data_IF_298496421586
#
_entry.id   IF_298496421586
#
_cell.length_a   1.000
_cell.length_b   1.000
_cell.length_c   1.000
_cell.angle_alpha   90.00
_cell.angle_beta   90.00
_cell.angle_gamma   90.00
#
_symmetry.space_group_name_H-M   'P 1'
#
loop_
_entity.id
_entity.type
_entity.pdbx_description
1 polymer ?
#
# COMPACT_ATOMS: atom_id res chain seq x y z
N UNK A 1 -1.23 -6.49 23.81
CA UNK A 1 -1.18 -7.16 25.06
C UNK A 1 -1.44 -8.80 25.19
N UNK A 2 -1.04 -9.53 24.01
CA UNK A 2 -1.14 -10.89 23.83
C UNK A 2 0.62 -11.22 24.03
N UNK A 3 0.24 -11.71 25.31
CA UNK A 3 1.04 -12.24 26.71
C UNK A 3 2.27 -12.95 26.02
N UNK A 4 3.10 -12.70 27.09
CA UNK A 4 4.53 -13.64 26.91
C UNK A 4 4.15 -15.09 26.87
N UNK A 5 3.25 -15.19 27.33
CA UNK A 5 2.27 -16.62 28.04
C UNK A 5 1.83 -17.36 26.15
N UNK A 6 1.72 -17.01 25.49
CA UNK A 6 2.03 -17.69 23.74
C UNK A 6 3.27 -18.08 23.06
N UNK A 7 4.38 -17.13 23.55
CA UNK A 7 5.70 -17.73 23.44
C UNK A 7 6.24 -18.81 23.64
N UNK A 8 5.84 -19.09 25.25
CA UNK A 8 6.02 -20.07 26.18
C UNK A 8 5.39 -21.16 25.60
N UNK A 9 4.16 -21.17 24.84
CA UNK A 9 3.33 -21.93 24.75
C UNK A 9 3.58 -23.41 23.43
N UNK A 10 4.39 -22.17 22.12
CA UNK A 10 4.56 -22.65 20.68
C UNK A 10 6.02 -23.05 21.19
N UNK A 11 5.99 -24.08 20.29
CA UNK A 11 7.80 -24.55 20.44
C UNK A 11 8.40 -24.12 19.00
N UNK A 12 7.37 -23.60 18.03
CA UNK A 12 7.75 -22.52 16.75
C UNK A 12 6.74 -21.85 16.53
N UNK A 13 7.49 -20.57 16.01
CA UNK A 13 6.65 -19.33 14.95
C UNK A 13 6.91 -19.05 13.91
N UNK A 14 5.72 -18.75 13.16
CA UNK A 14 5.97 -18.51 11.66
C UNK A 14 5.98 -16.35 11.47
N UNK A 15 6.07 -16.10 11.90
CA UNK A 15 6.59 -14.48 11.05
C UNK A 15 6.62 -14.49 9.85
N UNK A 16 5.73 -13.05 9.56
CA UNK A 16 5.66 -12.65 7.77
C UNK A 16 6.31 -11.73 7.46
N UNK A 17 7.69 -11.48 8.38
CA UNK A 17 8.88 -10.75 7.82
C UNK A 17 10.25 -10.70 9.31
N UNK A 18 11.30 -10.49 8.38
CA UNK A 18 12.38 -10.45 9.31
C UNK A 18 12.19 -9.56 10.25
N UNK A 19 11.48 -7.87 10.02
CA UNK A 19 11.51 -7.09 10.71
C UNK A 19 10.65 -7.32 11.88
N UNK A 20 9.60 -8.26 11.34
CA UNK A 20 8.94 -8.97 12.84
C UNK A 20 9.40 -9.74 13.47
N UNK A 21 10.53 -10.20 13.26
CA UNK A 21 11.25 -11.42 14.29
C UNK A 21 12.72 -10.58 15.21
N UNK A 22 12.89 -9.68 13.96
CA UNK A 22 13.82 -8.61 15.64
C UNK A 22 12.64 -8.46 16.27
N UNK A 23 11.56 -7.72 15.90
CA UNK A 23 10.67 -7.43 16.75
C UNK A 23 10.40 -8.18 18.02
N UNK A 24 10.18 -9.70 18.03
CA UNK A 24 9.97 -10.77 18.31
C UNK A 24 11.30 -11.00 19.94
N UNK A 25 12.21 -10.62 18.63
CA UNK A 25 13.56 -10.66 20.25
C UNK A 25 13.63 -9.43 20.73
N UNK A 26 13.15 -8.09 20.32
CA UNK A 26 13.53 -7.03 21.17
C UNK A 26 12.19 -6.99 22.50
N UNK A 27 10.89 -7.40 22.08
CA UNK A 27 10.19 -7.06 22.90
C UNK A 27 9.85 -8.61 23.57
N UNK A 28 10.10 -9.36 23.50
CA UNK A 28 10.41 -10.80 24.14
C UNK A 28 11.48 -11.40 24.07
N UNK A 29 12.70 -10.82 24.60
CA UNK A 29 14.12 -11.77 24.91
C UNK A 29 13.92 -12.64 25.46
N UNK A 30 14.56 -13.76 24.99
CA UNK A 30 14.43 -15.49 26.27
C UNK A 30 12.99 -16.36 25.60
N UNK A 31 12.23 -15.80 24.72
CA UNK A 31 11.17 -16.72 24.19
C UNK A 31 11.75 -17.93 23.47
N UNK A 32 11.16 -19.07 23.84
CA UNK A 32 12.20 -20.63 23.66
C UNK A 32 11.15 -21.31 22.39
N UNK A 33 10.61 -20.89 21.39
CA UNK A 33 10.31 -21.20 20.15
C UNK A 33 11.05 -20.64 19.40
N UNK A 34 11.08 -21.53 18.27
CA UNK A 34 11.82 -21.53 17.24
C UNK A 34 11.38 -20.52 15.86
N UNK A 35 11.67 -19.47 15.39
CA UNK A 35 11.24 -18.56 14.52
C UNK A 35 11.64 -18.57 13.30
N UNK A 36 10.59 -18.68 12.19
CA UNK A 36 10.94 -18.87 10.96
C UNK A 36 10.30 -18.05 10.36
N UNK A 37 10.45 -17.36 9.46
CA UNK A 37 10.15 -16.12 8.10
C UNK A 37 9.68 -16.31 6.84
N UNK A 38 8.24 -16.33 6.79
CA UNK A 38 7.89 -16.81 5.75
C UNK A 38 6.95 -15.71 4.92
N UNK A 39 7.69 -14.85 3.71
CA UNK A 39 6.69 -13.67 3.20
C UNK A 39 5.86 -14.91 2.29
N UNK A 40 3.91 -14.31 2.67
CA UNK A 40 3.30 -14.07 1.95
C UNK A 40 3.08 -13.79 0.98
N UNK A 41 2.47 -14.50 -0.15
CA UNK A 41 1.75 -13.65 -1.62
C UNK A 41 0.49 -13.46 -1.22
N UNK A 42 0.14 -12.27 -2.39
CA UNK A 42 -1.26 -11.97 -2.57
C UNK A 42 -2.10 -13.09 -3.61
N UNK A 43 -2.68 -13.87 -3.93
CA UNK A 43 -3.31 -14.64 -4.65
C UNK A 43 -4.17 -14.08 -4.71
N UNK A 44 -4.21 -13.51 -6.39
CA UNK A 44 -5.49 -12.12 -6.46
C UNK A 44 -6.04 -12.68 -8.12
N UNK A 45 -4.95 -13.61 -9.11
CA UNK A 45 -5.35 -13.55 -10.37
C UNK A 45 -7.08 -14.13 -10.35
N UNK A 46 -7.58 -14.44 -9.59
CA UNK A 46 -9.23 -14.81 -10.23
C UNK A 46 -10.00 -13.27 -10.16
N UNK A 47 -9.66 -12.24 -9.22
CA UNK A 47 -9.84 -10.99 -9.29
C UNK A 47 -9.42 -10.02 -10.70
N UNK A 48 -8.33 -10.17 -10.52
CA UNK A 48 -7.34 -9.75 -11.57
C UNK A 48 -7.62 -9.78 -13.02
N UNK A 49 -8.18 -10.73 -13.21
CA UNK A 49 -9.17 -11.68 -14.52
C UNK A 49 -10.33 -11.21 -14.62
N UNK A 50 -10.94 -11.06 -13.39
CA UNK A 50 -12.05 -10.61 -13.98
C UNK A 50 -12.92 -8.94 -13.86
N UNK A 51 -11.46 -8.37 -14.28
CA UNK A 51 -11.53 -6.83 -14.50
C UNK A 51 -11.39 -6.25 -15.67
N UNK A 52 -13.02 -6.69 -16.14
CA UNK A 52 -13.07 -6.39 -17.92
C UNK A 52 -12.76 -4.73 -18.52
N UNK A 53 -12.94 -4.48 -19.25
CA UNK A 53 -13.34 -2.99 -19.76
C UNK A 53 -14.69 -2.34 -19.59
N UNK A 54 -15.73 -3.34 -19.31
CA UNK A 54 -16.50 -2.77 -18.77
C UNK A 54 -16.87 -2.57 -17.39
N UNK A 55 -16.10 -3.11 -16.48
CA UNK A 55 -16.33 -3.11 -14.74
C UNK A 55 -15.50 -1.82 -14.58
N UNK A 56 -13.74 -1.58 -15.69
CA UNK A 56 -13.33 -0.75 -15.56
C UNK A 56 -14.07 0.78 -15.46
N UNK A 57 -15.03 0.51 -16.69
CA UNK A 57 -15.76 2.19 -16.82
C UNK A 57 -16.83 2.32 -15.80
N UNK A 58 -17.08 1.09 -15.34
CA UNK A 58 -18.20 1.13 -14.39
C UNK A 58 -17.97 1.69 -13.15
N UNK A 59 -16.54 1.66 -13.04
CA UNK A 59 -15.95 2.32 -11.76
C UNK A 59 -14.95 3.35 -11.64
N UNK A 60 -15.06 3.61 -12.82
CA UNK A 60 -15.05 5.01 -13.18
C UNK A 60 -16.05 5.88 -13.33
N UNK A 61 -16.81 5.75 -14.16
CA UNK A 61 -18.21 6.43 -13.84
C UNK A 61 -19.11 6.32 -12.50
N UNK A 62 -18.85 5.10 -11.37
CA UNK A 62 -19.50 5.02 -10.00
C UNK A 62 -18.97 6.35 -9.35
N UNK A 63 -17.36 6.49 -9.45
CA UNK A 63 -16.55 7.30 -8.49
C UNK A 63 -16.02 8.42 -8.87
N UNK A 64 -16.68 8.47 -10.70
CA UNK A 64 -16.27 9.92 -11.09
C UNK A 64 -14.91 10.12 -11.21
N UNK A 65 -13.98 9.24 -11.24
CA UNK A 65 -12.53 9.26 -11.62
C UNK A 65 -11.88 9.36 -13.24
N UNK A 66 -12.50 11.09 -13.67
CA UNK A 66 -12.27 11.36 -14.95
C UNK A 66 -11.11 11.79 -14.78
N UNK A 67 -10.47 11.83 -13.94
CA UNK A 67 -8.84 12.49 -14.22
C UNK A 67 -8.00 11.36 -13.76
N UNK A 68 -6.54 11.68 -14.42
CA UNK A 68 -5.22 11.25 -13.68
C UNK A 68 -5.38 10.97 -12.18
N UNK A 69 -4.78 9.78 -11.39
CA UNK A 69 -5.18 9.90 -10.32
C UNK A 69 -3.79 8.94 -9.67
N UNK A 70 -3.82 9.49 -8.55
CA UNK A 70 -2.32 8.81 -7.53
C UNK A 70 -3.48 7.91 -6.31
N UNK A 71 -2.97 7.03 -6.19
CA UNK A 71 -4.19 5.59 -5.27
C UNK A 71 -3.57 5.70 -4.21
N UNK A 72 -3.98 5.93 -2.91
CA UNK A 72 -3.56 5.68 -1.46
C UNK A 72 -4.83 4.73 -1.35
N UNK A 73 -4.74 3.15 -1.11
CA UNK A 73 -5.45 1.87 -0.71
C UNK A 73 -5.24 1.65 0.90
N UNK A 74 -6.24 2.52 1.73
CA UNK A 74 -5.36 2.04 3.02
C UNK A 74 -6.70 2.24 4.20
N UNK A 75 -6.90 1.50 5.22
CA UNK A 75 -7.39 1.83 6.17
C UNK A 75 -6.81 3.13 6.79
N UNK A 76 -8.23 4.06 7.58
CA UNK A 76 -7.71 4.92 7.98
C UNK A 76 -6.95 4.95 9.74
N UNK A 77 -6.64 3.64 9.85
CA UNK A 77 -5.53 4.14 10.68
C UNK A 77 -4.18 4.87 11.00
N UNK A 78 -3.90 5.53 12.36
CA UNK A 78 -3.06 6.02 12.71
C UNK A 78 -1.47 5.64 12.11
N UNK A 79 -1.61 4.00 12.31
CA UNK A 79 -0.11 4.17 11.21
C UNK A 79 0.13 3.72 10.12
N UNK A 80 -0.84 4.17 9.13
CA UNK A 80 -1.38 4.47 7.83
C UNK A 80 -0.69 5.40 7.40
N UNK A 81 -0.63 6.29 8.16
CA UNK A 81 0.21 8.06 8.02
C UNK A 81 -0.88 8.66 6.95
N UNK A 82 -1.53 9.19 6.92
CA UNK A 82 -2.67 9.39 5.89
C UNK A 82 -2.13 10.80 5.93
N UNK A 83 -1.92 11.39 7.47
CA UNK A 83 -1.35 13.03 7.40
C UNK A 83 -0.39 13.26 6.80
N UNK A 84 0.78 12.93 6.62
CA UNK A 84 2.10 12.92 5.71
C UNK A 84 1.67 13.19 4.62
N UNK A 85 0.84 12.16 3.87
CA UNK A 85 -0.07 12.14 2.58
C UNK A 85 -0.93 13.61 2.33
N UNK A 86 -1.68 13.83 3.07
CA UNK A 86 -2.44 15.07 2.84
C UNK A 86 -1.32 16.07 2.84
N UNK A 87 -0.64 16.35 4.00
CA UNK A 87 0.33 17.63 4.03
C UNK A 87 1.15 17.49 2.75
N UNK A 88 1.44 16.31 1.97
CA UNK A 88 2.31 16.22 1.01
C UNK A 88 1.48 16.66 -0.36
N UNK A 89 0.04 16.14 -0.43
CA UNK A 89 -0.94 17.15 -1.59
C UNK A 89 -0.99 18.66 -0.93
N UNK A 90 -1.07 18.92 -0.11
CA UNK A 90 -1.19 20.81 0.36
C UNK A 90 0.47 21.42 -0.15
N UNK A 91 1.10 20.80 -0.12
CA UNK A 91 2.48 21.16 -0.14
C UNK A 91 2.46 21.68 -1.95
N UNK A 92 2.24 20.20 -2.84
CA UNK A 92 2.46 20.09 -4.61
C UNK A 92 1.47 21.26 -4.94
N UNK A 93 -0.29 21.01 -3.80
CA UNK A 93 -1.36 22.49 -4.55
C UNK A 93 -1.19 24.14 -4.43
N UNK A 94 -0.33 24.45 -3.42
CA UNK A 94 -0.05 25.11 -2.99
C UNK A 94 1.26 25.57 -3.96
N UNK A 95 1.75 24.83 -4.76
CA UNK A 95 3.20 25.33 -5.62
C UNK A 95 2.45 25.41 -7.14
N UNK A 96 0.51 25.06 -7.28
CA UNK A 96 0.57 25.03 -8.25
C UNK A 96 0.99 23.58 -9.47
N UNK A 97 0.80 22.57 -8.13
CA UNK A 97 1.58 21.16 -8.92
C UNK A 97 0.49 20.70 -9.12
N UNK A 98 0.39 19.19 -10.18
CA UNK A 98 -1.14 18.66 -10.18
C UNK A 98 -1.97 18.94 -9.91
N UNK A 99 -3.01 20.18 -9.90
CA UNK A 99 -3.75 20.82 -9.77
C UNK A 99 -4.85 20.01 -10.69
N UNK A 100 -4.32 19.48 -11.35
CA UNK A 100 -5.46 18.89 -12.31
C UNK A 100 -5.16 16.87 -11.96
N UNK A 101 -4.71 16.97 -11.30
CA UNK A 101 -4.73 14.81 -10.40
C UNK A 101 -5.69 15.01 -9.40
N UNK A 102 -5.85 13.87 -9.18
CA UNK A 102 -7.50 13.50 -7.78
C UNK A 102 -6.16 12.41 -7.23
N UNK A 103 -6.59 12.92 -5.81
CA UNK A 103 -5.65 11.56 -5.03
C UNK A 103 -7.01 11.18 -4.07
N UNK A 104 -7.00 9.21 -4.65
CA UNK A 104 -7.56 8.92 -4.58
C UNK A 104 -7.52 7.67 -2.95
N UNK A 105 -8.19 7.45 -2.24
CA UNK A 105 -8.37 7.10 -1.15
C UNK A 105 -9.62 5.91 -0.76
N UNK A 106 -9.33 5.07 -0.60
CA UNK A 106 -10.38 3.60 -0.20
C UNK A 106 -9.96 3.42 1.34
N UNK A 107 -11.09 3.17 2.22
CA UNK A 107 -11.20 2.36 3.26
C UNK A 107 -11.69 2.87 4.37
N UNK A 108 -12.22 2.16 5.63
CA UNK A 108 -13.67 3.06 6.44
C UNK A 108 -12.57 4.41 6.92
N UNK A 109 -13.08 5.21 7.16
CA UNK A 109 -12.97 6.33 7.68
C UNK A 109 -13.21 6.91 9.44
N UNK A 110 -12.46 5.12 9.42
CA UNK A 110 -13.20 5.21 11.46
C UNK A 110 -12.28 4.20 12.05
N UNK A 111 -11.83 4.75 12.95
CA UNK A 111 -10.86 4.33 13.92
C UNK A 111 -11.21 4.51 15.16
N UNK A 112 -11.69 3.67 15.92
CA UNK A 112 -12.53 3.85 17.31
C UNK A 112 -11.65 3.37 18.16
N UNK A 113 -10.08 3.20 18.17
CA UNK A 113 -8.72 3.57 18.82
C UNK A 113 -8.70 5.01 19.14
N UNK A 114 -8.53 5.43 18.14
CA UNK A 114 -8.15 6.92 18.21
C UNK A 114 -9.00 7.59 17.14
N UNK A 115 -10.06 7.91 17.31
CA UNK A 115 -11.19 9.11 16.95
C UNK A 115 -10.69 10.56 16.78
N UNK A 116 -9.68 11.13 17.91
CA UNK A 116 -8.88 12.34 17.93
C UNK A 116 -8.27 12.31 16.61
N UNK A 117 -7.31 11.19 16.60
CA UNK A 117 -6.57 10.88 14.69
C UNK A 117 -8.03 11.66 13.53
N UNK A 118 -8.87 10.99 13.45
CA UNK A 118 -9.93 10.98 12.75
C UNK A 118 -10.21 12.34 12.22
N UNK A 119 -10.40 13.00 13.22
CA UNK A 119 -11.58 14.52 13.36
C UNK A 119 -10.19 15.60 12.76
N UNK A 120 -8.64 15.14 13.24
CA UNK A 120 -7.73 16.08 12.68
C UNK A 120 -7.58 16.14 11.23
N UNK A 121 -7.24 14.46 11.03
CA UNK A 121 -7.33 14.39 9.42
C UNK A 121 -8.70 14.64 8.57
N UNK A 122 -9.94 14.41 9.28
CA UNK A 122 -10.74 15.18 7.98
C UNK A 122 -11.18 16.42 7.85
N UNK A 123 -10.55 17.08 9.14
CA UNK A 123 -10.17 18.73 9.67
C UNK A 123 -9.30 19.12 7.99
N UNK A 124 -8.11 18.52 7.72
CA UNK A 124 -7.15 18.75 7.19
C UNK A 124 -7.81 18.58 5.72
N UNK A 125 -7.72 17.38 5.23
CA UNK A 125 -8.60 17.00 3.99
C UNK A 125 -9.89 17.81 3.42
N UNK A 126 -10.77 18.17 4.34
CA UNK A 126 -11.79 19.43 4.07
C UNK A 126 -11.06 20.67 3.80
N UNK A 127 -10.06 20.95 4.13
CA UNK A 127 -9.22 22.62 3.66
C UNK A 127 -9.55 22.67 2.30
N UNK A 128 -9.74 24.11 1.76
CA UNK A 128 -10.17 24.83 0.77
C UNK A 128 -8.86 23.84 -0.03
N UNK A 129 -7.84 24.05 0.06
CA UNK A 129 -6.42 24.04 -0.60
C UNK A 129 -6.46 22.58 -1.43
N UNK A 130 -6.95 21.54 -0.54
CA UNK A 130 -6.89 19.92 -1.27
C UNK A 130 -8.31 19.59 -1.00
N UNK A 131 -9.37 20.07 -0.80
CA UNK A 131 -10.90 19.63 -0.70
C UNK A 131 -11.37 19.18 -2.18
N UNK A 132 -10.74 19.99 -3.13
CA UNK A 132 -11.08 19.53 -4.58
C UNK A 132 -10.51 18.64 -5.55
N UNK A 133 -9.34 18.44 -4.96
CA UNK A 133 -8.43 17.01 -5.33
C UNK A 133 -8.21 15.75 -4.81
N UNK A 134 -9.11 16.04 -3.48
CA UNK A 134 -9.48 14.30 -2.74
C UNK A 134 -10.55 13.98 -3.10
N UNK A 135 -10.29 12.61 -3.30
CA UNK A 135 -11.56 11.76 -3.27
C UNK A 135 -11.48 10.47 -2.40
N UNK A 136 -12.26 10.29 -1.67
CA UNK A 136 -12.97 9.75 -0.06
C UNK A 136 -13.82 8.80 -0.59
N UNK A 137 -13.76 7.40 -1.70
CA UNK A 137 -14.38 6.21 -1.57
C UNK A 137 -14.99 5.48 -0.81
N UNK A 138 -14.37 5.68 0.35
CA UNK A 138 -15.15 4.76 1.91
C UNK A 138 -14.07 3.13 1.31
N UNK A 139 -15.35 2.27 2.04
CA UNK A 139 -15.51 0.84 1.31
C UNK A 139 -15.44 0.84 0.11
N UNK A 140 -14.54 0.09 -0.48
CA UNK A 140 -14.88 -0.89 -1.74
C UNK A 140 -14.64 -2.04 -2.25
N UNK A 141 -15.32 -2.34 -2.81
CA UNK A 141 -14.88 -4.36 -3.36
C UNK A 141 -14.22 -4.74 -3.53
N UNK A 142 -13.73 -5.77 -3.47
CA UNK A 142 -12.04 -6.17 -3.68
C UNK A 142 -11.91 -6.17 -5.29
N UNK A 143 -12.66 -6.45 -6.14
CA UNK A 143 -12.39 -6.58 -7.81
C UNK A 143 -12.56 -4.78 -7.88
N UNK A 144 -13.15 -3.95 -6.78
CA UNK A 144 -13.49 -2.81 -7.74
C UNK A 144 -12.47 -2.08 -7.26
N UNK A 145 -11.66 -2.24 -6.33
CA UNK A 145 -10.35 -2.14 -5.27
C UNK A 145 -9.29 -2.33 -6.35
N UNK A 146 -9.38 -3.66 -6.50
CA UNK A 146 -7.91 -3.84 -7.80
C UNK A 146 -8.56 -3.00 -8.95
N UNK A 147 -9.46 -2.68 -9.92
CA UNK A 147 -9.52 -1.88 -10.44
C UNK A 147 -8.91 -0.61 -10.84
N UNK A 148 -9.72 -0.13 -9.54
CA UNK A 148 -9.11 1.48 -9.05
C UNK A 148 -7.10 1.22 -9.13
N UNK A 149 -7.06 0.75 -8.53
CA UNK A 149 -5.64 -0.08 -8.26
C UNK A 149 -4.66 -0.27 -10.14
N UNK A 150 -4.98 -0.74 -10.92
CA UNK A 150 -5.24 -1.07 -11.98
C UNK A 150 -4.89 0.40 -12.76
N UNK A 151 -5.97 1.27 -12.84
CA UNK A 151 -5.88 2.34 -13.41
C UNK A 151 -5.39 3.26 -12.94
N UNK A 152 -4.80 3.27 -11.64
CA UNK A 152 -3.78 4.43 -10.93
C UNK A 152 -2.28 4.54 -11.78
N UNK A 153 -2.55 5.91 -11.82
CA UNK A 153 -0.88 6.19 -12.43
C UNK A 153 0.30 5.60 -11.63
N UNK A 154 -0.08 5.62 -9.88
CA UNK A 154 1.03 5.23 -9.24
C UNK A 154 0.09 5.05 -8.09
N UNK A 155 1.34 3.54 -6.78
CA UNK A 155 0.33 3.97 -5.72
C UNK A 155 1.16 4.46 -4.40
N UNK A 156 0.67 5.13 -3.28
CA UNK A 156 1.41 5.27 -2.32
C UNK A 156 0.80 4.81 -1.08
N UNK A 157 1.91 3.90 -0.22
CA UNK A 157 1.65 3.77 0.79
C UNK A 157 3.00 4.22 1.96
N UNK A 158 1.86 5.40 2.63
CA UNK A 158 2.42 6.06 3.71
C UNK A 158 2.97 5.30 4.86
N UNK A 159 2.62 4.18 5.20
CA UNK A 159 2.80 3.53 6.80
C UNK A 159 3.49 3.95 7.56
N UNK A 160 3.42 4.27 8.81
CA UNK A 160 4.92 3.81 9.82
C UNK A 160 5.08 2.57 10.81
N UNK A 161 4.30 2.19 10.24
CA UNK A 161 4.66 0.36 10.87
C UNK A 161 3.27 -0.81 9.94
N UNK A 162 4.15 -2.12 9.61
CA UNK A 162 3.28 -3.31 8.82
C UNK A 162 4.27 -4.13 9.43
N UNK A 163 3.42 -5.49 9.67
CA UNK A 163 3.49 -6.68 9.66
C UNK A 163 4.02 -7.40 7.86
N UNK A 164 3.47 -6.95 7.24
CA UNK A 164 3.54 -7.53 5.69
C UNK A 164 2.61 -6.42 4.88
N UNK A 165 2.77 -5.74 3.99
CA UNK A 165 1.89 -4.88 3.36
C UNK A 165 1.49 -5.61 2.20
N UNK A 166 -0.12 -6.31 2.50
CA UNK A 166 -1.38 -6.94 1.57
C UNK A 166 -1.35 -5.48 -0.06
N UNK A 167 -1.48 -4.69 0.57
CA UNK A 167 -1.68 -3.68 -0.80
C UNK A 167 -0.29 -3.78 -1.82
N UNK A 168 1.25 -3.88 -1.15
CA UNK A 168 2.13 -4.31 -1.96
C UNK A 168 2.14 -5.19 -2.87
N UNK A 169 1.67 -6.41 -2.15
CA UNK A 169 1.62 -7.58 -2.63
C UNK A 169 0.86 -7.39 -3.85
N UNK A 170 -0.21 -7.05 -3.55
CA UNK A 170 -1.54 -6.96 -5.22
C UNK A 170 -0.69 -5.81 -6.27
N UNK A 171 -0.26 -4.90 -5.46
CA UNK A 171 0.46 -3.92 -6.87
C UNK A 171 1.47 -4.76 -7.62
N UNK A 172 2.82 -5.96 -6.79
CA UNK A 172 3.15 -6.49 -7.71
C UNK A 172 2.09 -7.03 -8.82
N UNK A 173 1.47 -8.29 -8.34
CA UNK A 173 1.02 -8.62 -9.30
C UNK A 173 0.07 -7.78 -10.37
N UNK A 174 -0.12 -6.74 -10.24
CA UNK A 174 -0.14 -5.75 -10.80
C UNK A 174 0.41 -4.88 -11.89
N UNK A 175 1.66 -5.21 -11.09
CA UNK A 175 2.80 -4.84 -11.45
C UNK A 175 2.83 -3.00 -11.62
N UNK A 176 3.04 -2.61 -10.60
CA UNK A 176 2.35 -1.05 -10.52
C UNK A 176 4.03 -0.12 -9.79
N UNK A 177 4.06 0.73 -10.25
CA UNK A 177 4.85 1.45 -9.49
C UNK A 177 4.35 2.10 -7.88
N UNK A 178 4.70 1.78 -6.91
CA UNK A 178 4.10 2.00 -5.68
C UNK A 178 5.84 2.90 -4.90
N UNK A 179 5.20 4.13 -4.41
CA UNK A 179 6.23 5.11 -3.72
C UNK A 179 5.52 4.69 -1.78
N UNK A 180 6.75 3.98 -1.75
CA UNK A 180 6.53 3.47 0.19
C UNK A 180 7.21 3.87 0.92
N UNK A 181 6.52 4.83 2.11
CA UNK A 181 7.69 4.43 3.15
C UNK A 181 8.85 4.14 3.30
N UNK A 182 10.18 4.71 4.42
CA UNK A 182 11.21 3.62 4.29
C UNK A 182 10.98 2.84 5.33
N UNK A 183 10.46 2.29 5.61
CA UNK A 183 10.35 1.54 7.08
C UNK A 183 10.94 -0.06 6.56
N UNK A 184 11.49 -0.57 7.88
CA UNK A 184 12.27 -1.99 8.08
C UNK A 184 11.38 -3.29 6.91
N UNK A 185 10.34 -3.46 7.20
CA UNK A 185 9.31 -4.24 6.31
C UNK A 185 9.22 -3.78 5.07
N UNK A 186 9.16 -2.45 4.77
CA UNK A 186 8.93 -1.95 2.61
C UNK A 186 10.70 -2.30 2.15
N UNK A 187 11.48 -1.71 3.11
CA UNK A 187 12.76 -2.14 2.58
C UNK A 187 12.61 -3.99 2.12
N UNK A 188 12.11 -4.50 3.13
CA UNK A 188 12.33 -5.96 3.02
C UNK A 188 11.60 -6.37 1.68
N UNK A 189 10.00 -5.92 1.54
CA UNK A 189 9.14 -6.49 0.49
C UNK A 189 9.22 -6.14 -0.78
N UNK A 190 10.24 -4.80 -1.44
CA UNK A 190 10.16 -3.49 -2.14
C UNK A 190 10.50 -4.59 -3.32
N UNK A 191 10.30 -4.21 -4.34
CA UNK A 191 11.04 -4.66 -6.04
C UNK A 191 11.33 -3.74 -6.83
N UNK A 192 12.06 -3.59 -7.97
CA UNK A 192 12.70 -2.71 -8.64
C UNK A 192 11.63 -1.49 -9.15
N UNK A 193 10.13 -1.39 -8.84
CA UNK A 193 9.14 -0.81 -9.05
C UNK A 193 8.74 0.59 -7.89
N UNK A 194 9.63 -0.43 -6.77
CA UNK A 194 9.30 0.81 -5.58
C UNK A 194 10.57 2.15 -5.67
N UNK A 195 9.35 2.86 -5.03
CA UNK A 195 10.23 4.16 -4.89
C UNK A 195 10.07 4.89 -2.95
N UNK A 196 11.50 4.79 -2.49
CA UNK A 196 11.20 4.64 -0.53
C UNK A 196 11.38 6.52 -0.83
N UNK A 197 10.51 6.93 0.46
CA UNK A 197 10.96 8.25 0.84
C UNK A 197 10.22 7.89 2.47
N UNK A 198 11.15 9.28 3.09
CA UNK A 198 11.09 9.65 4.66
C UNK A 198 9.65 9.50 4.95
N UNK A 199 9.31 8.40 6.04
CA UNK A 199 7.64 8.51 6.72
C UNK A 199 7.23 10.14 7.56
N UNK A 200 7.84 10.63 7.49
CA UNK A 200 8.24 11.99 8.30
C UNK A 200 7.79 13.09 7.76
N UNK A 201 8.63 13.00 6.16
CA UNK A 201 8.99 13.81 5.63
C UNK A 201 8.07 13.98 4.69
N UNK A 202 6.98 15.44 4.36
CA UNK A 202 5.65 15.56 4.01
C UNK A 202 6.37 16.37 2.81
N UNK A 203 7.48 16.99 2.20
CA UNK A 203 8.48 17.91 1.09
C UNK A 203 8.85 17.02 0.52
N UNK A 204 9.37 15.59 1.24
CA UNK A 204 10.32 15.02 0.49
C UNK A 204 9.39 13.94 -0.55
N UNK A 205 8.11 13.61 0.31
CA UNK A 205 6.86 13.03 -0.28
C UNK A 205 6.34 13.56 -1.68
N UNK A 206 6.21 14.88 -0.80
CA UNK A 206 5.33 15.71 -2.13
C UNK A 206 6.26 16.24 -3.35
N UNK A 207 7.94 16.31 -2.97
CA UNK A 207 8.59 16.15 -4.47
C UNK A 207 9.00 14.38 -4.92
N UNK A 208 8.91 13.50 -4.65
CA UNK A 208 8.81 12.45 -5.21
C UNK A 208 7.27 11.94 -5.61
N UNK A 209 6.28 12.61 -5.15
CA UNK A 209 4.97 12.47 -6.42
C UNK A 209 5.17 12.79 -6.93
N UNK A 210 5.43 14.76 -7.32
CA UNK A 210 5.73 15.02 -8.41
C UNK A 210 6.85 14.62 -9.57
N UNK A 211 7.91 14.46 -9.12
CA UNK A 211 8.93 13.64 -9.89
C UNK A 211 8.20 12.46 -10.65
N UNK A 212 7.51 11.35 -10.08
CA UNK A 212 7.14 10.21 -10.47
C UNK A 212 5.66 10.37 -11.23
N UNK A 213 5.23 11.30 -11.38
CA UNK A 213 3.86 12.06 -11.66
C UNK A 213 4.29 12.28 -13.40
N UNK A 214 5.55 13.48 -13.01
CA UNK A 214 5.93 14.28 -14.51
C UNK A 214 6.99 12.80 -15.34
N UNK A 215 7.27 11.90 -14.57
CA UNK A 215 8.09 10.89 -15.41
C UNK A 215 6.67 9.66 -15.67
N UNK A 216 5.75 9.52 -15.21
CA UNK A 216 4.77 8.63 -15.63
C UNK A 216 3.84 9.99 -16.92
N UNK A 217 4.18 10.62 -17.26
CA UNK A 217 3.38 11.38 -18.30
C UNK A 217 4.31 11.29 -19.51
N UNK A 218 5.15 10.61 -19.75
CA UNK A 218 6.31 10.83 -20.62
C UNK A 218 6.12 9.48 -21.44
N UNK A 219 6.14 9.41 -22.82
CA UNK A 219 5.55 8.28 -23.58
C UNK A 219 6.59 6.88 -24.03
N UNK A 220 7.92 7.69 -23.58
CA UNK A 220 8.87 6.33 -23.49
C UNK A 220 8.78 5.26 -21.93
N UNK A 221 8.31 6.25 -20.60
CA UNK A 221 7.67 5.26 -19.85
C UNK A 221 5.89 4.77 -19.60
N UNK A 222 5.76 4.61 -20.67
CA UNK A 222 3.79 4.36 -20.39
C UNK A 222 3.85 2.97 -20.05
N UNK A 223 4.50 1.98 -20.54
CA UNK A 223 4.36 0.80 -20.92
C UNK A 223 4.84 0.82 -19.02
N UNK A 224 5.84 0.97 -18.67
CA UNK A 224 6.59 0.99 -17.14
C UNK A 224 5.07 1.13 -16.25
N UNK A 225 4.08 2.19 -16.49
CA UNK A 225 3.36 3.05 -15.79
C UNK A 225 2.13 2.04 -15.68
N UNK A 226 1.54 1.77 -17.14
CA UNK A 226 0.66 0.78 -17.36
C UNK A 226 0.69 -0.67 -16.68
N UNK A 227 1.78 -1.16 -16.43
CA UNK A 227 1.93 -2.45 -15.71
C UNK A 227 1.93 -3.62 -16.69
N UNK A 228 2.58 -4.93 -16.10
CA UNK A 228 2.29 -5.96 -17.31
C UNK A 228 2.07 -7.25 -16.21
N UNK A 229 0.71 -7.39 -16.37
CA UNK A 229 -0.36 -8.35 -15.58
C UNK A 229 0.24 -9.52 -15.86
N UNK A 230 0.24 -10.32 -16.97
CA UNK A 230 1.23 -10.82 -17.22
C UNK A 230 2.58 -11.78 -16.46
N UNK A 231 3.39 -11.03 -16.55
CA UNK A 231 4.53 -10.51 -15.85
C UNK A 231 3.85 -10.80 -14.01
N UNK A 232 3.24 -9.88 -13.56
CA UNK A 232 3.06 -10.10 -12.27
C UNK A 232 2.22 -10.93 -11.78
N UNK A 233 1.17 -11.88 -12.28
CA UNK A 233 1.05 -13.60 -12.24
C UNK A 233 1.72 -14.34 -12.23
N UNK A 234 2.95 -14.44 -13.37
CA UNK A 234 3.93 -15.00 -13.50
C UNK A 234 5.12 -14.91 -12.15
N UNK A 235 5.19 -13.82 -11.53
CA UNK A 235 5.69 -13.87 -10.75
C UNK A 235 5.41 -13.99 -8.92
N UNK A 236 3.84 -14.04 -9.08
CA UNK A 236 3.23 -14.15 -8.02
C UNK A 236 3.30 -15.83 -7.99
N UNK A 237 2.98 -16.60 -8.98
CA UNK A 237 3.25 -18.22 -9.01
C UNK A 237 4.42 -18.54 -8.33
N UNK A 238 5.20 -17.76 -9.31
CA UNK A 238 6.96 -18.11 -8.57
C UNK A 238 7.28 -17.95 -6.95
N UNK A 239 6.63 -16.77 -6.48
CA UNK A 239 6.71 -16.64 -5.49
C UNK A 239 5.75 -17.45 -4.31
N UNK A 240 4.84 -17.83 -4.50
CA UNK A 240 3.90 -19.14 -4.69
C UNK A 240 3.95 -20.03 -3.77
N UNK A 241 5.40 -20.62 -4.92
CA UNK A 241 5.86 -21.83 -4.73
C UNK A 241 6.60 -22.03 -3.64
N UNK A 242 7.45 -20.82 -3.88
CA UNK A 242 8.30 -20.19 -2.81
C UNK A 242 8.38 -20.55 -1.46
N UNK A 243 7.10 -19.71 -1.21
CA UNK A 243 6.05 -19.69 0.45
C UNK A 243 5.66 -21.16 0.22
N UNK A 244 5.19 -22.18 -0.46
CA UNK A 244 5.11 -23.18 -0.32
C UNK A 244 6.09 -23.87 0.38
N UNK A 245 6.89 -24.23 -0.30
CA UNK A 245 8.26 -24.70 -0.01
C UNK A 245 8.95 -24.38 1.05
N UNK A 246 8.56 -23.01 1.50
CA UNK A 246 8.73 -22.27 3.03
C UNK A 246 8.40 -23.34 4.53
N UNK A 247 6.88 -23.05 3.88
CA UNK A 247 5.65 -23.75 4.97
C UNK A 247 6.22 -25.47 5.03
N UNK A 248 5.89 -26.15 4.10
CA UNK A 248 6.78 -27.06 4.18
C UNK A 248 8.07 -27.76 4.81
N UNK A 249 9.03 -26.72 4.72
CA UNK A 249 9.77 -27.31 5.37
C UNK A 249 9.87 -26.86 7.28
N UNK A 250 8.61 -26.01 7.59
CA UNK A 250 8.59 -25.57 8.71
C UNK A 250 7.88 -26.68 9.64
N UNK A 251 6.89 -27.17 8.70
CA UNK A 251 5.72 -28.25 9.53
C UNK A 251 6.57 -29.65 9.05
N UNK A 252 7.36 -30.02 8.03
CA UNK A 252 7.81 -31.61 7.65
C UNK A 252 8.78 -31.52 8.76
#
# INVERSE_FOLDING_TARGET
LYSSAASDVYKRQVLSSFDAARDLERFYPGHRCAVEVVHFVSYIEPEVCAITPELEQSVRDKFDLKRNYIYIPNQFWQHKNHIVMVEAIECLLKEGRLCDYDFVFTGNLKDYRNPEYIDKLRKIMESDTVCANIKLLGFVERTEQLAIMKNAQFIVQPSLCEGWGTVLEDAKVLDKVVLLSNIPVHQEQQNKKCVLFDPHDPKQLAETIARTAARASLPEHEAEYAGDIEQGIANMYREAREYSRALERVFL
#
